data_IF_556414436721
#
_entry.id   IF_556414436721
#
_cell.length_a   1.000
_cell.length_b   1.000
_cell.length_c   1.000
_cell.angle_alpha   90.00
_cell.angle_beta   90.00
_cell.angle_gamma   90.00
#
_symmetry.space_group_name_H-M   'P 1'
#
loop_
_entity.id
_entity.type
_entity.pdbx_description
1 polymer ?
#
# COMPACT_ATOMS: atom_id res chain seq x y z
N UNK A 1 -2.27 -4.12 -32.93
CA UNK A 1 -3.08 -3.49 -31.66
C UNK A 1 -2.31 -3.19 -30.39
N UNK A 2 -1.65 -2.22 -30.08
CA UNK A 2 -1.26 -0.87 -30.64
C UNK A 2 -0.13 -0.77 -30.23
N UNK A 3 0.95 -0.78 -30.12
CA UNK A 3 2.38 0.01 -29.28
C UNK A 3 1.85 1.25 -29.10
N UNK A 4 1.15 1.63 -30.06
CA UNK A 4 1.00 3.03 -30.03
C UNK A 4 0.04 3.75 -28.78
N UNK A 5 -0.78 3.41 -28.55
CA UNK A 5 -1.86 2.71 -27.61
C UNK A 5 -1.27 2.66 -26.10
N UNK A 6 -0.20 1.96 -26.45
CA UNK A 6 0.60 1.61 -24.69
C UNK A 6 1.66 2.57 -24.46
N UNK A 7 2.09 3.76 -25.56
CA UNK A 7 3.19 5.00 -25.51
C UNK A 7 2.10 6.36 -25.07
N UNK A 8 0.86 5.74 -26.05
CA UNK A 8 -0.13 7.20 -25.29
C UNK A 8 -0.43 7.04 -24.01
N UNK A 9 -1.05 5.84 -23.22
CA UNK A 9 -1.53 5.52 -22.03
C UNK A 9 -0.01 5.91 -20.80
N UNK A 10 1.24 5.73 -21.23
CA UNK A 10 2.55 6.18 -20.15
C UNK A 10 2.42 7.75 -20.85
N UNK A 11 2.39 8.42 -21.52
CA UNK A 11 2.64 9.30 -21.99
C UNK A 11 1.16 10.34 -21.14
N UNK A 12 0.41 9.66 -21.40
CA UNK A 12 -0.86 10.31 -20.82
C UNK A 12 -0.61 10.48 -19.09
N UNK A 13 -0.17 9.21 -18.44
CA UNK A 13 0.49 8.89 -16.88
C UNK A 13 1.17 9.97 -16.82
N UNK A 14 2.38 9.93 -17.39
CA UNK A 14 3.26 10.84 -16.98
C UNK A 14 3.00 12.45 -17.24
N UNK A 15 2.09 12.96 -17.74
CA UNK A 15 1.16 13.82 -18.04
C UNK A 15 0.27 14.61 -16.97
N UNK A 16 -0.30 13.48 -16.41
CA UNK A 16 -1.41 13.51 -15.49
C UNK A 16 -0.18 13.79 -14.10
N UNK A 17 0.69 13.03 -14.05
CA UNK A 17 1.84 13.15 -12.51
C UNK A 17 2.13 14.47 -12.99
N UNK A 18 2.70 14.99 -14.01
CA UNK A 18 3.22 16.68 -14.17
C UNK A 18 2.23 17.30 -13.92
N UNK A 19 0.94 17.44 -14.48
CA UNK A 19 0.35 18.01 -14.01
C UNK A 19 -0.80 18.49 -12.48
N UNK A 20 -0.02 17.22 -12.15
CA UNK A 20 -0.94 17.58 -10.86
C UNK A 20 0.49 17.60 -9.52
N UNK A 21 1.84 18.35 -10.57
CA UNK A 21 2.84 18.49 -9.92
C UNK A 21 3.29 20.18 -9.97
N UNK A 22 2.35 21.24 -9.91
CA UNK A 22 2.93 22.24 -10.05
C UNK A 22 3.89 22.62 -9.55
N UNK A 23 5.37 22.83 -9.67
CA UNK A 23 6.33 23.32 -8.87
C UNK A 23 6.07 24.52 -8.03
N UNK A 24 5.33 25.53 -7.91
CA UNK A 24 5.41 26.44 -7.19
C UNK A 24 4.19 25.94 -6.19
N UNK A 25 3.78 25.08 -5.90
CA UNK A 25 3.68 24.04 -4.01
C UNK A 25 4.37 23.65 -4.27
N UNK A 26 5.67 23.84 -4.17
CA UNK A 26 6.75 22.28 -3.44
C UNK A 26 7.54 23.54 -2.62
N UNK A 27 7.13 24.35 -1.97
CA UNK A 27 7.82 25.31 -1.25
C UNK A 27 6.53 25.32 0.26
N UNK A 28 5.45 24.57 0.01
CA UNK A 28 4.33 24.88 1.11
C UNK A 28 5.12 23.00 2.17
N UNK A 29 6.64 22.78 2.28
CA UNK A 29 6.26 21.81 2.69
C UNK A 29 7.78 22.20 3.94
N UNK A 30 8.19 23.44 3.86
CA UNK A 30 9.41 23.65 4.87
C UNK A 30 9.79 24.56 5.62
N UNK A 31 8.15 25.56 5.55
CA UNK A 31 8.24 26.72 6.85
C UNK A 31 6.52 26.43 7.32
N UNK A 32 6.03 25.79 8.31
CA UNK A 32 5.55 26.54 9.48
C UNK A 32 5.23 25.46 10.23
N UNK A 33 4.99 25.64 12.04
CA UNK A 33 5.49 24.93 12.90
C UNK A 33 4.87 23.35 13.40
N UNK A 34 5.25 22.30 13.09
CA UNK A 34 5.01 21.09 14.18
C UNK A 34 2.92 20.35 13.92
N UNK A 35 3.35 19.55 12.16
CA UNK A 35 2.48 19.45 11.91
C UNK A 35 2.66 18.39 10.54
N UNK A 36 4.02 17.92 10.43
CA UNK A 36 4.68 17.54 9.61
C UNK A 36 4.54 16.18 10.05
N UNK A 37 5.22 15.33 11.64
CA UNK A 37 4.56 14.34 11.77
C UNK A 37 3.17 13.49 11.98
N UNK A 38 2.40 14.64 11.91
CA UNK A 38 1.10 13.98 11.56
C UNK A 38 0.43 13.64 9.94
N UNK A 39 1.13 14.28 9.00
CA UNK A 39 0.68 14.09 7.97
C UNK A 39 1.65 12.56 7.61
N UNK A 40 2.66 12.45 7.76
CA UNK A 40 3.04 11.37 7.70
C UNK A 40 2.66 10.18 8.69
N UNK A 41 2.30 10.37 10.18
CA UNK A 41 1.74 9.40 10.54
C UNK A 41 0.64 8.96 10.00
N UNK A 42 -1.16 9.85 9.53
CA UNK A 42 -2.05 9.37 9.13
C UNK A 42 -1.48 8.60 7.51
N UNK A 43 -0.94 9.48 7.06
CA UNK A 43 -0.10 8.64 5.36
C UNK A 43 0.25 7.09 5.91
N UNK A 44 1.35 7.33 6.90
CA UNK A 44 1.28 5.57 6.91
C UNK A 44 -0.09 4.62 7.80
N UNK A 45 -1.01 5.09 8.81
CA UNK A 45 -1.74 4.43 8.99
C UNK A 45 -2.58 4.06 7.79
N UNK A 46 -3.03 5.02 6.87
CA UNK A 46 -3.72 5.21 6.00
C UNK A 46 -3.68 3.94 4.59
N UNK A 47 -1.83 4.10 4.91
CA UNK A 47 -1.08 2.65 3.67
C UNK A 47 -1.15 1.86 4.04
N UNK A 48 -0.85 1.51 5.93
CA UNK A 48 -1.40 0.17 6.35
C UNK A 48 -2.33 -0.59 6.38
N UNK A 49 -3.66 0.46 6.38
CA UNK A 49 -4.98 0.13 6.09
C UNK A 49 -5.11 -0.70 5.15
N UNK A 50 -4.80 0.68 4.25
CA UNK A 50 -5.10 -0.25 2.64
C UNK A 50 -4.18 -1.89 2.36
N UNK A 51 -2.90 -1.62 2.75
CA UNK A 51 -2.48 -2.79 2.76
C UNK A 51 -3.14 -3.77 3.77
N UNK A 52 -3.74 -3.78 4.91
CA UNK A 52 -4.23 -4.52 5.57
C UNK A 52 -5.51 -5.16 4.66
N UNK A 53 -6.31 -3.61 3.96
CA UNK A 53 -7.68 -4.28 3.10
C UNK A 53 -7.25 -5.42 1.77
N UNK A 54 -6.31 -5.25 0.98
CA UNK A 54 -5.36 -5.58 0.05
C UNK A 54 -5.28 -7.12 0.32
N UNK A 55 -4.49 -7.56 1.24
CA UNK A 55 -4.22 -8.55 1.94
C UNK A 55 -5.60 -9.53 2.49
N UNK A 56 -6.39 -8.98 2.93
CA UNK A 56 -7.52 -9.62 3.78
C UNK A 56 -8.78 -9.43 2.83
N UNK A 57 -9.30 -9.22 1.37
CA UNK A 57 -10.19 -9.06 0.58
C UNK A 57 -10.08 -10.60 -0.39
N UNK A 58 -10.69 -10.86 -0.72
CA UNK A 58 -10.68 -12.32 -1.33
C UNK A 58 -10.65 -11.77 -2.94
N UNK A 59 -10.50 -10.63 -3.40
CA UNK A 59 -10.65 -10.56 -4.90
C UNK A 59 -9.02 -9.98 -5.28
N UNK A 60 -8.53 -9.26 -4.31
CA UNK A 60 -7.00 -8.99 -3.88
C UNK A 60 -6.25 -10.21 -4.22
N UNK A 61 -6.84 -10.98 -2.90
CA UNK A 61 -5.75 -12.25 -2.37
C UNK A 61 -6.20 -13.43 -3.93
N UNK A 62 -7.27 -13.54 -4.93
CA UNK A 62 -7.41 -14.20 -6.00
C UNK A 62 -6.66 -13.15 -7.02
N UNK A 63 -6.07 -12.36 -7.10
CA UNK A 63 -5.58 -11.32 -8.18
C UNK A 63 -4.21 -12.08 -8.15
N UNK A 64 -3.61 -11.86 -6.58
CA UNK A 64 -2.43 -12.53 -6.70
C UNK A 64 -1.63 -13.74 -6.95
N UNK A 65 -2.59 -14.72 -6.53
CA UNK A 65 -2.88 -16.15 -6.93
C UNK A 65 -2.58 -16.17 -8.41
N UNK A 66 -3.75 -15.33 -9.09
CA UNK A 66 -3.74 -15.25 -10.67
C UNK A 66 -2.32 -14.93 -11.19
N UNK A 67 -1.66 -13.93 -10.93
CA UNK A 67 -0.89 -13.18 -11.33
C UNK A 67 0.43 -14.03 -10.66
N UNK A 68 0.39 -14.75 -9.63
CA UNK A 68 1.97 -15.74 -9.43
C UNK A 68 1.65 -16.94 -10.37
N UNK A 69 0.75 -17.58 -11.01
CA UNK A 69 0.20 -18.71 -11.70
C UNK A 69 0.49 -18.22 -13.08
N UNK A 70 0.83 -17.13 -13.48
CA UNK A 70 0.96 -16.75 -14.46
C UNK A 70 2.42 -16.21 -14.50
N UNK A 71 2.98 -16.10 -13.82
CA UNK A 71 4.61 -15.82 -13.78
C UNK A 71 4.96 -17.75 -13.78
N UNK A 72 4.60 -18.25 -13.00
CA UNK A 72 5.04 -20.08 -13.32
C UNK A 72 4.72 -20.74 -14.67
N UNK A 73 3.68 -20.30 -15.30
CA UNK A 73 3.25 -20.78 -16.49
C UNK A 73 4.29 -20.07 -17.37
N UNK A 74 4.73 -18.52 -17.10
CA UNK A 74 5.64 -17.73 -18.68
C UNK A 74 7.33 -19.05 -18.53
N UNK A 75 7.89 -19.97 -17.23
CA UNK A 75 8.54 -20.77 -17.35
C UNK A 75 8.37 -22.33 -17.78
N UNK A 76 9.39 -22.77 -18.59
CA UNK A 76 9.27 -23.31 -19.55
C UNK A 76 8.78 -24.88 -19.04
N UNK A 77 8.39 -25.55 -19.37
CA UNK A 77 7.52 -27.16 -18.96
C UNK A 77 8.82 -27.66 -18.59
N UNK A 78 8.02 -27.98 -17.13
CA UNK A 78 9.40 -29.18 -16.82
C UNK A 78 9.34 -29.21 -14.99
N UNK A 79 10.50 -29.68 -14.23
CA UNK A 79 10.12 -29.77 -12.69
C UNK A 79 9.91 -28.59 -12.03
N UNK A 80 10.75 -27.56 -12.65
CA UNK A 80 10.46 -26.06 -12.13
C UNK A 80 9.49 -25.39 -12.13
N UNK A 81 8.70 -25.83 -13.59
CA UNK A 81 7.32 -25.30 -13.47
C UNK A 81 6.45 -26.20 -12.64
N UNK A 82 6.45 -26.98 -12.54
CA UNK A 82 5.37 -27.83 -10.99
C UNK A 82 6.03 -27.75 -10.12
N UNK A 83 7.26 -27.33 -9.30
CA UNK A 83 7.60 -27.20 -8.69
C UNK A 83 7.04 -25.72 -8.35
N UNK A 84 7.25 -24.48 -8.96
CA UNK A 84 6.59 -23.20 -8.69
C UNK A 84 5.17 -23.37 -8.64
N UNK A 85 4.60 -23.71 -9.57
CA UNK A 85 2.77 -24.21 -9.31
C UNK A 85 2.51 -24.30 -7.93
N UNK A 86 2.90 -25.68 -7.55
CA UNK A 86 3.24 -26.39 -6.12
C UNK A 86 3.07 -24.93 -4.76
N UNK A 87 4.48 -24.38 -5.15
CA UNK A 87 4.67 -22.96 -4.29
C UNK A 87 3.38 -22.20 -4.39
N UNK A 88 2.97 -21.64 -5.28
CA UNK A 88 2.21 -20.82 -5.52
C UNK A 88 0.83 -21.17 -4.93
N UNK A 89 0.56 -22.54 -5.15
CA UNK A 89 -1.17 -23.19 -4.59
C UNK A 89 -0.96 -23.79 -3.25
N UNK A 90 0.37 -24.07 -2.54
CA UNK A 90 0.09 -24.09 -1.78
C UNK A 90 0.48 -23.57 -0.26
N UNK A 91 1.84 -21.95 -0.46
CA UNK A 91 2.63 -21.26 0.12
C UNK A 91 1.94 -20.18 0.00
N UNK A 92 1.63 -19.82 -1.20
CA UNK A 92 1.23 -18.45 -1.24
C UNK A 92 -0.13 -17.83 -0.93
N UNK A 93 -1.21 -18.56 -0.73
CA UNK A 93 -1.99 -18.18 0.10
C UNK A 93 -2.24 -18.33 1.78
N UNK A 94 -1.03 -19.29 2.15
CA UNK A 94 -1.02 -19.45 3.66
C UNK A 94 0.02 -17.85 3.72
N UNK A 95 1.25 -17.81 3.14
CA UNK A 95 1.47 -16.18 3.38
C UNK A 95 0.53 -15.02 3.54
N UNK A 96 0.18 -14.71 2.39
CA UNK A 96 -1.21 -13.71 2.14
C UNK A 96 -1.74 -13.85 3.79
N UNK A 97 -2.22 -15.09 3.92
CA UNK A 97 -3.28 -15.14 4.91
C UNK A 97 -2.57 -14.28 6.21
N UNK A 98 -1.39 -14.83 6.54
CA UNK A 98 -0.06 -14.64 7.19
C UNK A 98 -0.03 -13.05 7.95
N UNK A 99 0.13 -12.94 6.57
CA UNK A 99 0.90 -11.32 5.93
C UNK A 99 -0.51 -10.38 6.49
N UNK A 100 -1.77 -10.69 6.31
CA UNK A 100 -2.75 -9.86 6.42
C UNK A 100 -3.36 -10.49 8.34
N UNK A 101 -2.63 -11.28 9.33
CA UNK A 101 -3.28 -11.53 10.65
C UNK A 101 -1.77 -10.66 11.01
N UNK A 102 -0.87 -10.42 10.73
CA UNK A 102 0.35 -9.64 11.31
C UNK A 102 0.66 -8.21 10.92
N UNK A 103 -0.23 -7.83 10.12
CA UNK A 103 -0.54 -6.42 9.38
C UNK A 103 -1.29 -5.57 10.61
N UNK A 104 -0.76 -4.37 11.52
CA UNK A 104 -0.96 -3.75 12.82
C UNK A 104 -0.81 -2.52 12.01
N UNK A 105 -1.32 -1.60 11.66
CA UNK A 105 -0.65 -0.28 11.26
C UNK A 105 -0.52 0.34 12.10
N UNK A 106 -1.04 0.36 13.61
CA UNK A 106 -0.58 1.48 14.60
C UNK A 106 0.61 0.76 15.13
N UNK A 107 0.83 -0.70 15.26
CA UNK A 107 2.40 -1.08 15.26
C UNK A 107 3.60 -1.24 14.53
N UNK A 108 3.17 -1.28 13.06
CA UNK A 108 4.13 -0.82 11.93
C UNK A 108 4.33 0.49 11.66
N UNK A 109 3.37 1.30 11.80
CA UNK A 109 3.84 3.15 11.84
C UNK A 109 4.39 3.49 13.02
N UNK A 110 4.00 2.85 14.27
CA UNK A 110 4.92 2.87 15.68
C UNK A 110 6.41 2.84 15.07
N UNK A 111 6.77 1.68 14.80
CA UNK A 111 8.09 1.44 14.98
C UNK A 111 8.72 2.21 13.35
N UNK A 112 7.89 2.50 12.34
CA UNK A 112 8.28 3.08 11.28
C UNK A 112 9.26 4.57 11.83
N UNK A 113 8.17 5.16 12.40
CA UNK A 113 8.65 6.69 13.01
C UNK A 113 8.95 6.56 13.99
N UNK A 114 9.73 5.29 14.59
CA UNK A 114 9.99 5.34 16.39
C UNK A 114 11.54 6.15 16.45
N UNK A 115 11.76 6.73 15.39
CA UNK A 115 13.79 7.49 15.69
C UNK A 115 13.15 9.30 15.88
N UNK A 116 11.98 9.93 16.03
CA UNK A 116 11.90 11.27 16.49
C UNK A 116 10.59 11.52 17.29
N UNK A 117 9.02 10.97 17.19
CA UNK A 117 8.28 11.49 17.64
C UNK A 117 7.43 10.25 18.52
N UNK A 118 7.71 9.30 18.95
CA UNK A 118 7.13 8.49 19.80
C UNK A 118 5.93 8.46 20.30
N UNK A 119 5.39 9.85 20.76
CA UNK A 119 4.05 9.93 21.63
C UNK A 119 2.72 10.71 21.06
N UNK A 120 3.08 11.06 19.90
CA UNK A 120 2.53 12.51 19.31
C UNK A 120 1.18 11.84 18.59
N UNK A 121 2.40 10.86 17.10
CA UNK A 121 1.33 10.16 16.21
C UNK A 121 0.12 9.34 16.84
N UNK A 122 0.48 8.83 18.02
CA UNK A 122 -0.82 7.88 18.96
C UNK A 122 -1.25 8.62 19.23
N UNK A 123 -1.49 9.76 20.11
CA UNK A 123 -1.88 10.60 20.71
C UNK A 123 -3.24 11.02 19.66
N UNK A 124 -2.69 11.86 18.73
CA UNK A 124 -3.19 12.80 17.78
C UNK A 124 -4.11 11.66 16.94
N UNK A 125 -3.70 10.10 16.16
CA UNK A 125 -4.69 9.55 16.16
C UNK A 125 -5.76 8.96 17.05
N UNK A 126 -5.63 8.55 18.60
CA UNK A 126 -6.47 9.22 19.16
C UNK A 126 -7.61 10.03 19.26
N UNK A 127 -7.02 11.12 19.54
CA UNK A 127 -7.73 13.01 19.42
C UNK A 127 -8.43 12.49 17.72
N UNK A 128 -8.19 12.08 16.74
CA UNK A 128 -8.96 12.19 15.45
C UNK A 128 -9.62 11.45 15.73
N UNK A 129 -9.41 10.18 15.95
CA UNK A 129 -10.72 9.18 15.87
C UNK A 129 -12.00 9.27 16.92
N UNK A 130 -11.02 9.59 18.12
CA UNK A 130 -12.39 10.49 19.02
C UNK A 130 -13.19 11.97 18.40
N UNK A 131 -12.74 12.54 17.57
CA UNK A 131 -13.47 13.83 16.69
C UNK A 131 -14.03 13.57 15.45
N UNK A 132 -13.61 12.36 15.05
CA UNK A 132 -14.31 11.25 13.50
C UNK A 132 -15.44 10.45 14.38
N UNK A 133 -15.92 10.24 15.58
CA UNK A 133 -16.72 9.62 15.12
C UNK A 133 -18.07 11.07 15.08
N UNK A 134 -18.99 10.57 13.95
CA UNK A 134 -20.22 11.39 13.91
C UNK A 134 -20.81 10.44 14.78
N UNK A 135 -21.54 11.56 15.98
CA UNK A 135 -23.24 10.94 15.90
C UNK A 135 -23.82 9.73 15.39
N UNK A 136 -23.85 8.95 15.96
CA UNK A 136 -24.36 7.53 16.04
C UNK A 136 -25.80 8.00 16.64
N UNK A 137 -26.61 8.47 16.07
CA UNK A 137 -27.81 9.31 16.92
C UNK A 137 -29.05 9.04 15.76
#
# INVERSE_FOLDING_TARGET
MNYFVLTLVFVIQSVIFASTLNSNNLQKFKDDGDNSTDAECDTCLAGMDLVHYILSDQYWVDTYLIAAKQLCESIPPGSLRNTCLTYVNEYLLLALKVMANSVRPESICKVMFSTDHTGICIYIQTLLRLKKQPFYL
#
